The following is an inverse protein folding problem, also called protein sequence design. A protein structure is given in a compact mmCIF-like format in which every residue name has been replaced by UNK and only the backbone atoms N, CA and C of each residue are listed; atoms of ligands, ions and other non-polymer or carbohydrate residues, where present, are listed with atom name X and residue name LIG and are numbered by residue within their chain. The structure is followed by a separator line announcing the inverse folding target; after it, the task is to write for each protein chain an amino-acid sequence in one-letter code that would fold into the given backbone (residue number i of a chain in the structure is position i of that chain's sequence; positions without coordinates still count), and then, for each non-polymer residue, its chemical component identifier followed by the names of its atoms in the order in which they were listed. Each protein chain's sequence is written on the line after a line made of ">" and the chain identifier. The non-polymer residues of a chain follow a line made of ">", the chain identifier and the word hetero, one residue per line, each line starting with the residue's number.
data_IF_436600070433
#
_entry.id   IF_436600070433
#
_cell.length_a   1.000
_cell.length_b   1.000
_cell.length_c   1.000
_cell.angle_alpha   90.00
_cell.angle_beta   90.00
_cell.angle_gamma   90.00
#
_symmetry.space_group_name_H-M   'P 1'
#
loop_
_entity.id
_entity.type
_entity.pdbx_description
1 polymer ?
#
# COMPACT_ATOMS: atom_id res chain seq x y z
N UNK A 1 3.64 0.95 24.50
CA UNK A 1 5.41 0.77 24.16
C UNK A 1 5.64 0.88 23.17
N UNK A 2 4.46 1.09 21.89
CA UNK A 2 4.44 1.11 20.35
C UNK A 2 3.25 1.82 19.83
N UNK A 3 2.93 2.59 18.92
CA UNK A 3 2.15 3.01 18.64
C UNK A 3 2.19 3.16 16.78
N UNK A 4 1.84 1.84 16.30
CA UNK A 4 2.29 1.48 15.00
C UNK A 4 1.79 2.01 13.76
N UNK A 5 1.73 2.58 12.35
CA UNK A 5 0.41 3.18 11.32
C UNK A 5 -0.40 2.04 11.03
N UNK A 6 0.13 0.78 10.82
CA UNK A 6 -0.66 -0.39 10.02
C UNK A 6 -1.64 -0.72 11.21
N UNK A 7 -2.12 -0.43 12.49
CA UNK A 7 -2.76 -1.09 13.47
C UNK A 7 -3.99 0.01 13.41
N UNK A 8 -3.87 1.37 13.16
CA UNK A 8 -4.44 2.93 13.45
C UNK A 8 -4.95 2.74 11.55
N UNK A 9 -3.92 2.39 10.68
CA UNK A 9 -4.81 2.71 9.04
C UNK A 9 -5.98 1.42 8.86
N UNK A 10 -5.41 -0.13 9.34
CA UNK A 10 -6.53 -0.81 9.29
C UNK A 10 -7.60 -0.58 10.27
N UNK A 11 -7.75 -0.41 11.36
CA UNK A 11 -8.81 0.35 12.26
C UNK A 11 -9.70 1.58 11.42
N UNK A 12 -9.17 2.96 10.66
CA UNK A 12 -10.25 3.81 10.00
C UNK A 12 -10.34 2.89 8.82
N UNK A 13 -9.69 2.42 8.13
CA UNK A 13 -10.11 1.20 7.07
C UNK A 13 -11.57 0.76 7.42
N UNK A 14 -11.48 -0.48 8.30
CA UNK A 14 -12.73 -1.63 8.82
C UNK A 14 -13.45 -0.82 9.40
N UNK A 15 -13.60 0.50 9.76
CA UNK A 15 -14.52 1.60 10.41
C UNK A 15 -15.27 2.01 9.77
N UNK A 16 -14.29 2.30 8.74
CA UNK A 16 -15.02 3.30 7.50
C UNK A 16 -15.86 2.10 6.43
N UNK A 17 -15.67 1.15 6.22
CA UNK A 17 -15.93 0.10 5.39
C UNK A 17 -17.03 -0.71 5.93
N UNK A 18 -16.76 -0.79 7.35
CA UNK A 18 -18.07 -1.17 8.17
C UNK A 18 -19.53 -0.36 8.05
N UNK A 19 -18.78 1.13 8.14
CA UNK A 19 -20.23 2.00 8.14
C UNK A 19 -21.15 1.90 6.39
N UNK A 20 -20.13 2.25 5.36
CA UNK A 20 -20.68 1.60 4.53
C UNK A 20 -21.26 0.33 3.87
N UNK A 21 -21.18 -0.74 4.81
CA UNK A 21 -21.74 -2.01 5.04
C UNK A 21 -23.26 -2.27 5.73
N UNK A 22 -23.40 -1.32 6.99
CA UNK A 22 -23.79 -1.30 8.23
C UNK A 22 -24.70 -0.45 8.21
N UNK A 23 -24.18 0.83 8.09
CA UNK A 23 -24.89 2.22 8.22
C UNK A 23 -25.01 2.41 9.83
N UNK A 24 -24.13 1.53 10.49
CA UNK A 24 -24.13 1.68 11.88
C UNK A 24 -23.61 3.05 11.98
N UNK A 25 -23.59 3.94 12.98
CA UNK A 25 -23.47 5.29 13.34
C UNK A 25 -22.06 5.24 14.03
N UNK A 26 -22.09 4.60 14.77
CA UNK A 26 -20.63 4.04 15.85
C UNK A 26 -19.46 3.73 15.02
N UNK A 27 -19.40 2.95 13.86
CA UNK A 27 -18.46 2.82 12.71
C UNK A 27 -17.78 3.88 12.23
N UNK A 28 -18.19 4.89 11.71
CA UNK A 28 -18.17 5.98 11.19
C UNK A 28 -17.82 7.33 11.89
N UNK A 29 -18.43 7.06 13.21
CA UNK A 29 -17.45 8.15 14.29
C UNK A 29 -15.99 7.70 14.97
N UNK A 30 -16.06 5.74 14.38
CA UNK A 30 -15.34 5.90 14.89
C UNK A 30 -13.96 5.83 13.51
N UNK A 31 -14.15 6.11 12.25
CA UNK A 31 -13.53 6.29 11.54
C UNK A 31 -13.13 7.82 11.22
N UNK A 32 -14.11 8.43 12.00
CA UNK A 32 -13.82 9.76 11.74
C UNK A 32 -12.56 11.14 12.89
N UNK A 33 -13.02 9.48 14.00
CA UNK A 33 -12.14 10.17 15.39
C UNK A 33 -10.69 9.42 14.77
N UNK A 34 -10.39 8.34 13.85
CA UNK A 34 -9.38 7.59 13.95
C UNK A 34 -8.37 8.69 12.89
N UNK A 35 -9.30 9.29 11.58
CA UNK A 35 -8.93 9.66 11.04
C UNK A 35 -8.27 11.62 11.66
N UNK A 36 -8.59 11.61 12.59
CA UNK A 36 -8.69 13.40 13.32
C UNK A 36 -7.85 13.15 13.88
N UNK A 37 -7.00 11.59 14.62
CA UNK A 37 -6.22 11.70 15.24
C UNK A 37 -5.07 11.12 14.46
N UNK A 38 -4.94 10.55 13.51
CA UNK A 38 -4.31 9.81 11.96
C UNK A 38 -3.31 11.65 11.42
N UNK A 39 -4.15 12.10 11.27
CA UNK A 39 -4.07 13.52 10.66
C UNK A 39 -3.23 14.41 11.19
N UNK A 40 -3.43 14.61 12.56
CA UNK A 40 -2.36 15.31 13.30
C UNK A 40 -1.31 14.51 13.49
N UNK A 41 -1.37 13.47 13.76
CA UNK A 41 0.22 12.92 14.33
C UNK A 41 1.33 13.36 12.97
N UNK A 42 2.73 13.01 13.35
CA UNK A 42 3.56 13.41 13.00
C UNK A 42 4.22 11.85 11.63
N UNK A 43 3.22 10.95 11.61
CA UNK A 43 3.58 9.65 11.29
C UNK A 43 3.69 9.49 9.84
N UNK A 44 2.89 10.12 9.16
CA UNK A 44 3.68 11.11 7.68
C UNK A 44 4.81 11.85 7.65
N UNK A 45 5.86 11.38 7.07
CA UNK A 45 7.16 12.10 6.86
C UNK A 45 7.41 13.41 6.02
N UNK A 46 7.62 13.94 5.62
CA UNK A 46 7.71 15.17 4.45
C UNK A 46 7.94 14.60 3.09
N UNK A 47 8.34 13.48 2.92
CA UNK A 47 7.95 12.86 1.82
C UNK A 47 6.59 12.42 1.22
N UNK A 48 5.73 12.50 2.05
CA UNK A 48 4.38 11.78 2.10
C UNK A 48 4.05 10.89 2.48
N UNK A 49 5.29 9.88 3.07
CA UNK A 49 5.15 8.47 3.37
C UNK A 49 4.50 8.41 5.05
N UNK A 50 3.91 7.19 5.30
CA UNK A 50 4.30 7.17 6.39
C UNK A 50 5.13 5.92 6.83
N UNK A 51 5.68 6.50 8.21
CA UNK A 51 7.11 5.82 8.90
C UNK A 51 6.26 4.65 9.69
N UNK A 52 6.94 3.61 9.96
CA UNK A 52 6.33 2.37 11.23
C UNK A 52 5.39 3.02 12.08
N UNK A 53 5.57 3.81 12.98
CA UNK A 53 5.02 4.41 13.86
C UNK A 53 5.61 5.60 14.73
N UNK A 54 4.89 5.81 15.86
CA UNK A 54 5.42 6.78 16.93
C UNK A 54 6.29 6.31 17.49
N UNK A 55 7.11 6.70 18.04
CA UNK A 55 7.66 6.80 19.53
C UNK A 55 6.70 7.09 20.83
N UNK A 56 6.70 6.01 21.88
CA UNK A 56 5.74 6.48 22.66
C UNK A 56 5.72 7.56 23.64
N UNK A 57 7.37 7.43 24.12
CA UNK A 57 7.48 9.14 25.07
C UNK A 57 7.25 10.25 24.67
N UNK A 58 7.74 10.80 23.55
CA UNK A 58 7.26 11.87 22.56
C UNK A 58 6.14 11.86 21.81
N UNK A 59 5.50 10.41 21.04
CA UNK A 59 4.36 10.93 20.29
C UNK A 59 5.00 11.33 19.02
N UNK A 60 6.30 11.67 18.51
CA UNK A 60 6.64 11.63 17.72
C UNK A 60 7.22 10.95 16.36
N UNK A 61 7.11 10.75 15.17
CA UNK A 61 7.20 10.19 14.14
C UNK A 61 9.07 9.21 14.56
N UNK A 62 8.64 7.88 14.91
CA UNK A 62 9.96 6.92 15.40
C UNK A 62 11.08 7.19 13.48
N UNK A 63 10.86 7.99 12.90
CA UNK A 63 11.44 7.63 11.65
C UNK A 63 12.13 6.32 10.88
N UNK A 64 11.83 5.11 11.40
CA UNK A 64 11.36 3.66 10.73
C UNK A 64 11.20 3.87 9.50
N UNK A 65 11.50 2.74 8.72
CA UNK A 65 10.90 2.80 7.59
C UNK A 65 9.56 2.52 6.85
N UNK A 66 9.40 3.07 5.79
CA UNK A 66 8.43 3.13 5.24
C UNK A 66 8.19 1.83 4.52
N UNK A 67 7.26 1.43 4.64
CA UNK A 67 6.66 -0.20 3.86
C UNK A 67 5.63 0.10 2.87
N UNK A 68 5.44 0.00 2.01
CA UNK A 68 4.66 -0.27 1.00
C UNK A 68 3.04 -0.24 1.48
N UNK A 69 2.34 -1.50 2.59
CA UNK A 69 1.69 -1.78 2.91
C UNK A 69 1.11 -0.58 3.33
N UNK A 70 1.89 0.26 4.65
CA UNK A 70 1.24 1.28 5.15
C UNK A 70 0.29 2.39 4.10
N UNK A 71 1.16 2.38 3.30
CA UNK A 71 0.97 3.51 2.16
C UNK A 71 -0.31 3.36 1.39
N UNK A 72 -0.48 1.90 1.38
CA UNK A 72 -2.40 1.40 0.51
C UNK A 72 -3.22 1.77 1.34
N UNK A 73 -2.62 0.81 2.40
CA UNK A 73 -3.56 0.82 3.57
C UNK A 73 -4.72 2.37 3.86
N UNK A 74 -3.58 3.29 4.31
CA UNK A 74 -4.14 4.50 4.77
C UNK A 74 -5.14 4.99 3.77
N UNK A 75 -4.43 5.13 2.44
CA UNK A 75 -5.19 5.46 0.77
C UNK A 75 -6.60 4.98 0.62
N UNK A 76 -6.34 3.69 0.65
CA UNK A 76 -7.91 3.14 1.10
C UNK A 76 -9.14 3.50 2.13
N UNK A 77 -8.57 3.76 3.14
CA UNK A 77 -9.02 3.97 4.23
C UNK A 77 -9.53 5.41 4.36
N UNK A 78 -9.18 6.37 3.69
CA UNK A 78 -9.28 7.52 3.44
C UNK A 78 -10.40 7.74 2.12
N UNK A 79 -10.14 6.89 1.28
CA UNK A 79 -11.25 6.59 0.21
C UNK A 79 -12.31 6.02 0.47
N UNK A 80 -12.37 5.35 1.50
CA UNK A 80 -13.28 4.45 2.04
C UNK A 80 -14.67 5.91 3.19
N UNK A 81 -13.58 6.25 4.07
CA UNK A 81 -14.33 7.89 4.85
C UNK A 81 -14.80 8.76 3.69
N UNK A 82 -14.13 9.19 2.51
CA UNK A 82 -14.67 9.96 1.38
C UNK A 82 -15.89 9.65 1.09
N UNK A 83 -16.36 8.37 0.91
CA UNK A 83 -17.60 7.56 -0.09
C UNK A 83 -18.75 7.49 1.60
N UNK A 84 -18.10 7.46 2.70
CA UNK A 84 -18.94 7.58 4.03
C UNK A 84 -19.31 8.93 4.19
N UNK A 85 -18.53 9.99 3.99
CA UNK A 85 -19.14 11.44 4.55
C UNK A 85 -18.89 12.43 3.61
N UNK A 86 -18.70 12.30 1.78
CA UNK A 86 -18.77 12.88 0.71
C UNK A 86 -17.80 14.02 0.65
N UNK A 87 -16.82 13.78 1.96
CA UNK A 87 -15.95 14.87 1.50
C UNK A 87 -14.42 14.64 0.77
N UNK A 88 -14.71 14.86 -0.30
CA UNK A 88 -13.70 14.11 -1.44
C UNK A 88 -11.95 14.67 -1.48
N UNK A 89 -11.75 15.85 -0.37
CA UNK A 89 -10.33 16.53 -0.05
C UNK A 89 -9.70 14.99 0.02
N UNK A 90 -9.90 14.09 0.67
CA UNK A 90 -9.65 12.50 1.99
C UNK A 90 -8.80 12.08 0.58
N UNK A 91 -9.43 12.31 -0.79
CA UNK A 91 -9.42 12.18 -1.81
C UNK A 91 -8.00 12.16 -2.27
N UNK A 92 -7.72 13.50 -2.24
CA UNK A 92 -6.45 13.95 -2.72
C UNK A 92 -5.13 14.16 -1.65
N UNK A 93 -5.63 13.56 0.09
CA UNK A 93 -4.72 13.71 0.74
C UNK A 93 -4.57 11.93 0.66
N UNK A 94 -5.14 11.24 0.12
CA UNK A 94 -4.38 9.97 0.14
C UNK A 94 -3.45 10.04 -1.25
N UNK A 95 -4.08 10.76 -2.37
CA UNK A 95 -3.02 10.57 -3.13
C UNK A 95 -1.98 11.39 -3.26
N UNK A 96 -1.20 12.14 -2.37
CA UNK A 96 -0.04 12.66 -1.61
C UNK A 96 0.53 11.47 -1.20
N UNK A 97 0.32 10.56 -0.61
CA UNK A 97 0.83 8.80 -0.17
C UNK A 97 0.96 8.26 -1.03
N UNK A 98 0.34 8.12 -2.03
CA UNK A 98 0.16 6.85 -3.44
C UNK A 98 1.57 7.82 -4.26
N UNK A 99 1.01 8.77 -4.42
CA UNK A 99 2.38 9.77 -5.57
C UNK A 99 3.69 9.19 -4.97
N UNK A 100 3.90 9.78 -3.83
CA UNK A 100 5.24 9.53 -3.07
C UNK A 100 6.08 7.94 -3.16
N UNK A 101 4.85 6.72 -2.86
CA UNK A 101 4.85 5.51 -3.06
C UNK A 101 5.64 5.29 -4.04
N UNK A 102 4.88 5.79 -5.49
CA UNK A 102 5.64 5.50 -6.63
C UNK A 102 7.00 6.37 -6.82
N UNK A 103 7.07 7.24 -6.52
CA UNK A 103 8.18 8.25 -6.37
C UNK A 103 9.42 7.57 -5.93
N UNK A 104 8.99 6.98 -4.34
CA UNK A 104 10.40 6.81 -3.83
C UNK A 104 10.95 5.35 -3.07
N UNK A 105 8.90 4.44 -3.63
CA UNK A 105 9.45 3.17 -3.10
C UNK A 105 9.56 1.96 -4.19
N UNK A 106 9.98 3.03 -5.29
CA UNK A 106 10.30 1.80 -6.83
C UNK A 106 11.79 2.30 -7.19
N UNK A 107 11.58 1.01 -7.92
CA UNK A 107 13.20 0.78 -9.17
C UNK A 107 13.06 0.75 -9.93
N UNK A 108 13.51 1.76 -10.74
CA UNK A 108 12.73 1.56 -12.47
C UNK A 108 11.01 1.12 -12.69
N UNK A 109 10.82 2.24 -11.62
CA UNK A 109 9.41 2.14 -11.72
C UNK A 109 8.30 1.25 -11.25
N UNK A 110 9.21 0.15 -10.52
CA UNK A 110 8.56 -1.07 -10.30
C UNK A 110 8.95 -0.96 -8.75
N UNK A 111 7.55 -1.64 -7.69
CA UNK A 111 7.71 -1.31 -6.25
C UNK A 111 8.62 -2.82 -5.45
N UNK A 112 9.33 -1.84 -4.48
CA UNK A 112 10.55 -2.30 -3.91
C UNK A 112 10.62 -1.98 -2.24
N UNK A 113 10.43 -3.07 -1.61
CA UNK A 113 10.69 -3.01 -0.37
C UNK A 113 12.04 -2.83 -0.08
N UNK A 114 12.55 -2.11 1.25
CA UNK A 114 14.18 -1.84 1.46
C UNK A 114 14.49 -3.38 1.72
N UNK A 115 14.24 -4.44 1.76
CA UNK A 115 14.84 -5.29 1.88
C UNK A 115 14.61 -6.36 1.05
N UNK A 116 14.22 -6.05 -0.50
CA UNK A 116 14.13 -6.47 -1.44
C UNK A 116 15.81 -6.39 -2.01
N UNK A 117 16.61 -7.62 -2.54
CA UNK A 117 17.71 -7.73 -3.65
C UNK A 117 17.56 -8.97 -4.16
N UNK A 118 17.62 -7.85 -5.41
CA UNK A 118 17.87 -9.33 -6.60
C UNK A 118 19.00 -10.21 -6.64
N UNK A 119 20.24 -9.73 -6.16
CA UNK A 119 21.28 -10.43 -5.89
C UNK A 119 21.73 -11.21 -4.72
N UNK A 120 22.44 -12.67 -4.96
CA UNK A 120 22.39 -13.59 -4.11
C UNK A 120 23.27 -13.12 -3.03
N UNK A 121 22.91 -13.18 -1.42
CA UNK A 121 23.53 -12.95 -0.46
C UNK A 121 23.44 -11.52 -0.06
N UNK A 122 22.54 -10.57 -0.79
CA UNK A 122 21.61 -9.71 -0.35
C UNK A 122 20.91 -9.55 0.91
N UNK A 123 19.51 -8.33 1.28
CA UNK A 123 19.27 -8.71 2.10
C UNK A 123 18.20 -9.32 1.91
N UNK A 124 17.10 -10.12 2.89
CA UNK A 124 16.33 -10.38 2.37
C UNK A 124 14.62 -10.22 3.17
N UNK A 125 13.85 -10.15 2.73
CA UNK A 125 12.61 -9.77 3.39
C UNK A 125 12.18 -10.91 4.09
N UNK A 126 11.51 -10.55 5.29
CA UNK A 126 10.73 -11.76 6.17
C UNK A 126 9.73 -12.31 5.90
N UNK A 127 9.22 -13.63 6.53
CA UNK A 127 7.90 -13.65 5.93
C UNK A 127 6.70 -12.65 5.99
N UNK A 128 6.99 -11.87 6.63
CA UNK A 128 5.75 -10.50 6.75
C UNK A 128 5.77 -9.77 5.61
N UNK A 129 7.00 -9.19 6.14
CA UNK A 129 7.41 -8.21 4.69
C UNK A 129 7.27 -8.69 3.08
N UNK A 130 7.22 -9.55 2.94
CA UNK A 130 6.89 -10.44 1.54
C UNK A 130 5.71 -9.95 0.59
N UNK A 131 4.77 -9.72 1.60
CA UNK A 131 3.40 -9.70 0.69
C UNK A 131 3.19 -8.04 0.87
N UNK A 132 3.86 -7.33 1.49
CA UNK A 132 3.43 -5.72 1.73
C UNK A 132 2.96 -5.26 0.41
N UNK A 133 4.01 -5.57 -0.63
CA UNK A 133 3.74 -4.74 -2.21
C UNK A 133 2.44 -5.35 -2.70
N UNK A 134 2.18 -6.56 -2.84
CA UNK A 134 0.94 -7.24 -2.83
C UNK A 134 -0.60 -6.17 -2.21
N UNK A 135 -0.02 -6.33 -0.69
CA UNK A 135 -0.99 -5.16 0.18
C UNK A 135 -1.50 -3.98 -0.65
N UNK A 136 -0.18 -3.17 -1.01
CA UNK A 136 -0.03 -1.93 -1.74
C UNK A 136 -1.12 -1.72 -2.98
N UNK A 137 -1.07 -2.78 -3.63
CA UNK A 137 -1.53 -3.30 -5.27
C UNK A 137 -3.00 -3.25 -5.01
N UNK A 138 -3.34 -4.32 -3.67
CA UNK A 138 -4.75 -4.94 -3.30
C UNK A 138 -5.49 -3.06 -2.96
N UNK A 139 -5.14 -2.66 -1.96
CA UNK A 139 -5.63 -1.46 -1.27
C UNK A 139 -5.70 -0.15 -2.08
N UNK A 140 -4.70 -0.23 -3.21
CA UNK A 140 -5.15 0.97 -4.84
C UNK A 140 -5.75 0.44 -5.52
N UNK A 141 -6.28 -0.84 -5.91
CA UNK A 141 -7.63 -1.19 -5.60
C UNK A 141 -8.75 -0.47 -5.69
N UNK A 142 -8.78 -1.18 -3.90
CA UNK A 142 -9.67 -0.83 -3.14
C UNK A 142 -10.05 1.24 -3.40
N UNK A 143 -8.81 1.49 -2.86
CA UNK A 143 -8.96 3.58 -3.55
C UNK A 143 -9.85 3.35 -5.00
N UNK A 144 -9.49 3.05 -5.86
CA UNK A 144 -9.76 3.45 -7.02
C UNK A 144 -11.43 2.83 -7.23
N UNK A 145 -11.54 1.84 -6.53
CA UNK A 145 -12.83 1.10 -6.43
C UNK A 145 -13.84 2.25 -5.89
N UNK A 146 -13.38 3.00 -4.57
CA UNK A 146 -13.99 3.96 -3.86
C UNK A 146 -14.18 5.63 -4.20
N UNK A 147 -12.94 5.74 -5.56
CA UNK A 147 -12.97 7.05 -5.45
C UNK A 147 -13.96 6.65 -6.68
N UNK A 148 -13.88 6.01 -7.68
CA UNK A 148 -14.99 5.78 -8.30
C UNK A 148 -15.07 6.85 -9.61
N UNK A 149 -13.68 7.25 -9.89
CA UNK A 149 -13.02 8.94 -10.38
C UNK A 149 -12.38 8.35 -11.82
N UNK A 150 -12.96 8.41 -12.94
CA UNK A 150 -11.64 8.22 -14.54
C UNK A 150 -10.84 8.68 -14.37
N UNK A 151 -10.51 9.85 -14.16
CA UNK A 151 -9.34 10.94 -14.30
C UNK A 151 -8.20 10.18 -13.05
N UNK A 152 -8.57 9.74 -11.59
CA UNK A 152 -7.62 9.24 -10.94
C UNK A 152 -7.14 7.53 -11.26
N UNK A 153 -8.24 6.80 -12.26
CA UNK A 153 -7.84 5.65 -12.24
C UNK A 153 -6.62 5.96 -13.62
N UNK A 154 -7.35 6.85 -14.47
CA UNK A 154 -5.94 7.01 -15.60
C UNK A 154 -4.58 7.59 -14.82
N UNK A 155 -4.93 8.08 -13.90
CA UNK A 155 -3.41 8.66 -13.08
C UNK A 155 -2.69 7.13 -12.51
N UNK A 156 -3.66 6.68 -12.26
CA UNK A 156 -2.82 5.20 -11.66
C UNK A 156 -2.49 3.76 -12.79
N UNK A 157 -3.41 3.64 -13.61
CA UNK A 157 -3.26 2.32 -14.80
C UNK A 157 -2.41 2.52 -15.41
N UNK A 158 -1.40 3.21 -15.33
CA UNK A 158 0.00 2.86 -16.03
C UNK A 158 1.07 2.17 -15.16
N UNK A 159 0.97 2.67 -14.07
CA UNK A 159 1.97 2.37 -12.57
C UNK A 159 1.10 0.71 -12.69
N UNK A 160 0.26 0.67 -12.37
CA UNK A 160 -0.48 -0.64 -12.16
C UNK A 160 -0.38 -1.68 -13.24
N UNK A 161 -0.36 -1.38 -14.24
CA UNK A 161 -0.04 -2.43 -15.58
C UNK A 161 1.70 -2.92 -15.32
N UNK A 162 2.40 -1.24 -15.44
CA UNK A 162 3.95 -1.68 -15.15
C UNK A 162 4.37 -2.79 -13.99
N UNK A 163 3.66 -2.97 -12.82
CA UNK A 163 3.71 -3.71 -11.77
C UNK A 163 3.55 -5.14 -12.43
N UNK A 164 2.23 -5.45 -12.62
CA UNK A 164 1.56 -6.82 -13.36
C UNK A 164 2.67 -7.52 -14.46
N UNK A 165 3.42 -6.15 -15.65
CA UNK A 165 4.63 -6.46 -16.69
C UNK A 165 5.60 -6.92 -15.54
N UNK A 166 6.37 -6.22 -14.95
CA UNK A 166 7.01 -6.87 -14.21
C UNK A 166 7.30 -8.25 -13.48
N UNK A 167 5.95 -8.47 -12.45
CA UNK A 167 5.78 -9.91 -11.80
C UNK A 167 5.78 -10.45 -13.20
N UNK A 168 5.45 -10.53 -14.26
CA UNK A 168 5.21 -11.47 -15.57
C UNK A 168 6.85 -11.33 -15.97
N UNK A 169 7.27 -10.88 -16.09
CA UNK A 169 8.84 -10.62 -17.01
C UNK A 169 9.95 -10.90 -16.28
N UNK A 170 9.86 -10.41 -15.01
CA UNK A 170 10.73 -10.70 -14.39
C UNK A 170 10.64 -11.25 -12.59
N UNK A 171 9.22 -11.22 -12.60
CA UNK A 171 9.54 -12.06 -11.06
C UNK A 171 8.89 -13.28 -10.85
N UNK A 172 9.19 -13.69 -11.84
CA UNK A 172 8.23 -15.48 -12.14
C UNK A 172 9.85 -15.95 -12.22
N UNK A 173 9.94 -17.26 -11.52
CA UNK A 173 10.93 -18.51 -11.56
C UNK A 173 10.67 -19.41 -12.41
N UNK A 174 10.84 -20.57 -13.35
CA UNK A 174 10.78 -21.53 -14.07
C UNK A 174 9.33 -22.27 -13.88
N UNK A 175 9.14 -22.71 -12.76
CA UNK A 175 7.96 -23.17 -12.44
C UNK A 175 6.79 -22.17 -12.01
N UNK A 176 6.94 -20.71 -12.68
CA UNK A 176 6.24 -19.66 -12.23
C UNK A 176 5.49 -19.55 -11.19
N UNK A 177 6.09 -19.47 -10.48
CA UNK A 177 6.25 -19.12 -8.73
C UNK A 177 6.56 -17.70 -8.63
N UNK A 178 6.08 -17.02 -8.21
CA UNK A 178 6.19 -15.43 -8.15
C UNK A 178 7.11 -15.34 -6.99
N UNK A 179 8.65 -14.76 -6.87
CA UNK A 179 9.28 -14.12 -6.09
C UNK A 179 9.12 -12.83 -5.15
N UNK A 180 9.59 -12.31 -4.32
CA UNK A 180 9.78 -11.48 -3.85
C UNK A 180 10.04 -10.13 -4.52
N UNK A 181 11.03 -10.23 -5.63
CA UNK A 181 11.78 -8.79 -6.85
C UNK A 181 11.17 -9.18 -7.53
N UNK A 182 10.39 -7.86 -8.07
CA UNK A 182 9.61 -7.61 -9.04
C UNK A 182 10.24 -6.71 -10.07
N UNK A 183 11.50 -5.70 -9.87
CA UNK A 183 11.88 -4.54 -10.46
C UNK A 183 13.33 -5.22 -11.09
N UNK A 184 13.95 -6.26 -11.40
CA UNK A 184 14.84 -7.17 -12.11
C UNK A 184 14.64 -8.60 -12.07
N UNK A 185 15.52 -8.81 -13.08
CA UNK A 185 15.64 -10.57 -13.22
C UNK A 185 16.03 -10.83 -11.21
N UNK A 186 15.63 -11.88 -11.33
CA UNK A 186 16.75 -12.73 -10.07
C UNK A 186 17.86 -13.20 -10.41
N UNK A 187 18.54 -12.86 -9.36
CA UNK A 187 19.78 -13.27 -9.73
C UNK A 187 20.34 -13.78 -8.55
N UNK A 188 19.22 -15.04 -7.86
CA UNK A 188 19.52 -15.59 -6.45
C UNK A 188 19.56 -14.64 -5.21
N UNK A 189 19.14 -13.69 -5.50
CA UNK A 189 18.42 -12.93 -4.45
C UNK A 189 16.56 -12.88 -3.71
N UNK A 190 15.70 -13.76 -5.01
CA UNK A 190 14.38 -13.44 -4.58
C UNK A 190 13.76 -14.89 -3.65
N UNK A 191 13.03 -14.37 -3.16
CA UNK A 191 12.23 -15.08 -1.74
C UNK A 191 11.00 -15.83 -3.02
N UNK A 192 11.06 -17.17 -2.68
CA UNK A 192 9.92 -17.98 -3.19
C UNK A 192 9.42 -18.58 -2.30
N UNK A 193 8.47 -18.05 -1.54
CA UNK A 193 7.44 -18.15 -0.89
C UNK A 193 5.80 -18.10 -1.05
N UNK A 194 4.89 -18.39 -0.31
CA UNK A 194 3.14 -18.08 -0.60
C UNK A 194 3.14 -16.65 -0.73
N UNK A 195 3.79 -15.97 0.42
CA UNK A 195 3.56 -14.69 0.70
C UNK A 195 3.76 -13.85 -0.67
N UNK A 196 5.24 -14.26 -1.13
CA UNK A 196 5.58 -13.58 -2.21
C UNK A 196 4.73 -13.75 -3.48
N UNK A 197 4.15 -15.18 -3.12
CA UNK A 197 3.67 -15.52 -4.76
C UNK A 197 1.84 -14.66 -4.74
N UNK A 198 1.59 -15.03 -3.50
CA UNK A 198 0.54 -13.88 -3.20
C UNK A 198 0.35 -12.35 -3.46
N UNK A 199 1.65 -12.12 -3.05
CA UNK A 199 1.73 -10.70 -3.40
C UNK A 199 1.96 -10.16 -4.86
N UNK A 200 2.42 -10.88 -5.82
CA UNK A 200 2.64 -11.05 -7.28
C UNK A 200 0.76 -10.94 -8.01
N UNK A 201 0.31 -11.89 -7.14
CA UNK A 201 -1.15 -12.68 -7.90
C UNK A 201 -1.83 -10.90 -7.63
N UNK A 202 -1.85 -10.56 -6.14
CA UNK A 202 -2.28 -9.18 -5.96
C UNK A 202 -2.22 -7.90 -7.52
N UNK A 203 -1.01 -7.70 -7.56
CA UNK A 203 -0.32 -7.33 -8.84
C UNK A 203 -1.31 -7.74 -10.01
N UNK A 204 -1.35 -8.80 -10.14
CA UNK A 204 -1.93 -8.92 -11.40
C UNK A 204 -3.55 -8.95 -11.11
N UNK A 205 -4.11 -8.90 -10.28
CA UNK A 205 -5.34 -8.92 -10.06
C UNK A 205 -5.85 -7.47 -10.34
N UNK A 206 -4.94 -6.39 -9.57
CA UNK A 206 -5.33 -5.03 -9.80
C UNK A 206 -5.46 -4.67 -11.36
N UNK A 207 -4.51 -5.22 -11.96
CA UNK A 207 -3.78 -4.84 -13.16
C UNK A 207 -5.21 -5.46 -14.39
N UNK A 208 -5.79 -6.72 -14.10
CA UNK A 208 -6.68 -7.09 -14.49
C UNK A 208 -8.10 -6.23 -14.64
N UNK A 209 -8.06 -5.62 -13.67
CA UNK A 209 -9.71 -4.01 -13.32
C UNK A 209 -9.15 -2.92 -13.70
N UNK A 210 -7.79 -2.57 -13.58
CA UNK A 210 -7.50 -1.06 -13.95
C UNK A 210 -5.94 -0.52 -14.74
N UNK A 211 -5.49 -2.16 -14.91
CA UNK A 211 -3.95 -2.24 -15.53
C UNK A 211 -4.85 -1.35 -17.04
N UNK A 212 -3.75 -0.76 -18.05
CA UNK A 212 -3.84 -0.59 -19.62
C UNK A 212 -2.95 -1.78 -20.32
N UNK A 213 -4.10 -2.02 -21.33
CA UNK A 213 -2.65 -3.05 -22.08
C UNK A 213 -2.23 -2.34 -22.65
#
# INVERSE_FOLDING_TARGET
>A
TYKNSITNELFLYTSADGYLRTGQATYLANAQKEWAWLNKTSLRNSQGLYNDGLDFNTCQNNGQTTWTYNQGVIASGLAALSTATGDKSLLDIAEVTLDATISYMTQGGILKESCDDAAAGGAQCDHDQQIFKGVFMKHLQYYLDMANDSMRTAKYAGFIAAQASAVLHYGKNANNDIGSVWYAPDAGGSVWQPEASASGLAAIVAAAKYGTC
#
